data_IF_975817199800
#
_entry.id   IF_975817199800
#
_cell.length_a   1.000
_cell.length_b   1.000
_cell.length_c   1.000
_cell.angle_alpha   90.00
_cell.angle_beta   90.00
_cell.angle_gamma   90.00
#
_symmetry.space_group_name_H-M   'P 1'
#
loop_
_entity.id
_entity.type
_entity.pdbx_description
1 polymer ?
#
# COMPACT_ATOMS: atom_id res chain seq x y z
N UNK A 1 9.46 11.73 -8.65
CA UNK A 1 10.93 12.52 -8.63
C UNK A 1 11.70 12.30 -7.73
N UNK A 2 12.51 11.41 -7.29
CA UNK A 2 13.22 10.85 -6.24
C UNK A 2 14.55 11.52 -6.58
N UNK A 3 14.96 12.33 -5.99
CA UNK A 3 16.60 13.02 -5.89
C UNK A 3 16.82 13.59 -4.53
N UNK A 4 17.84 12.93 -3.93
CA UNK A 4 18.26 13.37 -2.76
C UNK A 4 19.83 13.56 -3.07
N UNK A 5 20.29 14.33 -3.26
CA UNK A 5 21.72 15.49 -3.89
C UNK A 5 21.91 16.67 -3.11
N UNK A 6 22.26 16.70 -1.91
CA UNK A 6 22.88 17.91 -1.54
C UNK A 6 23.75 18.67 -2.21
N UNK A 7 23.39 20.28 -2.23
CA UNK A 7 24.58 21.44 -3.11
C UNK A 7 23.37 22.62 -2.07
N UNK A 8 24.24 22.75 -1.00
CA UNK A 8 23.92 24.32 -0.48
C UNK A 8 24.30 25.27 -1.61
N UNK A 9 23.62 26.43 -1.88
CA UNK A 9 24.15 27.98 -1.74
C UNK A 9 24.85 27.90 -2.82
N UNK A 10 24.42 29.23 -3.71
CA UNK A 10 25.00 29.98 -4.63
C UNK A 10 23.98 30.52 -5.31
N UNK A 11 23.58 31.73 -4.34
CA UNK A 11 23.17 32.47 -5.22
C UNK A 11 23.87 33.55 -5.57
N UNK A 12 23.68 33.57 -7.34
CA UNK A 12 24.03 35.03 -7.56
C UNK A 12 23.40 36.35 -7.66
N UNK A 13 24.01 37.46 -7.44
CA UNK A 13 23.49 38.61 -7.19
C UNK A 13 22.86 39.22 -8.18
N UNK A 14 22.16 40.05 -8.74
CA UNK A 14 21.22 41.48 -9.22
C UNK A 14 20.54 42.30 -8.06
N UNK A 15 21.51 42.68 -7.76
CA UNK A 15 20.83 44.39 -6.91
C UNK A 15 20.58 45.22 -8.16
N UNK A 16 19.10 45.49 -7.91
CA UNK A 16 19.11 47.13 -7.71
C UNK A 16 17.89 47.58 -8.13
N UNK A 17 16.94 48.41 -7.65
CA UNK A 17 16.95 49.68 -7.13
C UNK A 17 15.51 49.83 -5.93
N UNK A 18 15.99 50.94 -5.14
CA UNK A 18 14.82 51.32 -4.14
C UNK A 18 14.04 52.22 -5.09
N UNK A 19 12.99 52.32 -4.58
CA UNK A 19 12.23 54.11 -5.00
C UNK A 19 11.10 53.86 -3.62
N UNK A 20 11.49 54.88 -3.11
CA UNK A 20 10.24 55.13 -1.54
C UNK A 20 9.56 56.20 -2.24
N UNK A 21 8.07 55.99 -2.31
CA UNK A 21 7.20 57.35 -1.68
C UNK A 21 5.76 57.00 -1.51
N UNK A 22 4.81 57.45 -0.19
CA UNK A 22 3.73 57.53 0.16
C UNK A 22 2.70 57.38 -0.01
N UNK A 23 1.64 56.37 0.40
CA UNK A 23 0.32 56.99 0.59
C UNK A 23 -0.58 57.31 -0.83
N UNK A 24 -1.65 56.31 -1.20
CA UNK A 24 -2.85 56.38 -1.36
C UNK A 24 -3.75 54.86 -1.30
N UNK A 25 -4.55 55.03 -0.46
CA UNK A 25 -5.68 53.95 -0.37
C UNK A 25 -6.19 53.57 -2.12
N UNK A 26 -5.70 52.15 -2.00
CA UNK A 26 -6.32 51.43 -3.31
C UNK A 26 -7.67 50.41 -3.17
N UNK A 27 -8.80 51.03 -3.21
CA UNK A 27 -10.03 50.38 -3.09
C UNK A 27 -9.99 49.43 -4.05
N UNK A 28 -10.10 48.24 -4.17
CA UNK A 28 -9.87 46.87 -5.20
C UNK A 28 -11.54 46.53 -4.85
N UNK A 29 -11.77 46.96 -6.29
CA UNK A 29 -13.56 46.38 -6.54
C UNK A 29 -12.89 45.48 -7.39
N UNK A 30 -13.56 44.16 -6.34
CA UNK A 30 -13.89 43.00 -7.10
C UNK A 30 -15.13 42.98 -7.93
N UNK A 31 -14.82 42.27 -8.98
CA UNK A 31 -15.60 41.83 -10.29
C UNK A 31 -16.89 41.37 -9.60
N UNK A 32 -17.74 41.12 -9.56
CA UNK A 32 -19.54 40.28 -9.03
C UNK A 32 -19.78 39.18 -9.59
N UNK A 33 -19.08 39.05 -11.20
CA UNK A 33 -19.10 37.93 -11.57
C UNK A 33 -18.12 36.50 -10.95
N UNK A 34 -17.24 37.08 -9.97
CA UNK A 34 -16.31 35.52 -9.42
C UNK A 34 -17.05 34.94 -8.33
N UNK A 35 -18.45 35.98 -7.94
CA UNK A 35 -18.89 35.44 -6.72
C UNK A 35 -20.58 34.46 -7.83
N UNK A 36 -20.77 34.63 -8.39
CA UNK A 36 -21.91 33.87 -9.20
C UNK A 36 -21.58 32.49 -9.82
N UNK A 37 -20.03 31.94 -10.34
CA UNK A 37 -19.49 30.87 -10.59
C UNK A 37 -19.12 30.28 -9.26
N UNK A 38 -19.10 30.93 -8.05
CA UNK A 38 -18.68 29.88 -6.89
C UNK A 38 -19.98 28.87 -6.24
N UNK A 39 -21.39 30.06 -6.81
CA UNK A 39 -21.98 29.71 -5.76
C UNK A 39 -23.27 28.57 -6.95
N UNK A 40 -22.58 28.44 -8.09
CA UNK A 40 -23.25 27.19 -9.14
C UNK A 40 -22.75 25.73 -9.14
N UNK A 41 -22.20 25.12 -7.80
CA UNK A 41 -21.51 23.59 -7.92
C UNK A 41 -22.17 23.08 -6.60
N UNK A 42 -23.21 23.44 -6.20
CA UNK A 42 -23.74 22.23 -4.98
C UNK A 42 -24.56 21.15 -5.81
N UNK A 43 -24.65 19.93 -5.47
CA UNK A 43 -25.35 18.94 -5.71
C UNK A 43 -26.16 18.90 -4.61
N UNK A 44 -27.63 19.55 -5.25
CA UNK A 44 -28.56 19.62 -4.33
C UNK A 44 -29.11 17.83 -4.14
N UNK A 45 -28.51 17.25 -2.86
CA UNK A 45 -29.46 16.00 -2.62
C UNK A 45 -31.71 16.36 -2.83
N UNK A 46 -31.55 16.01 -3.89
CA UNK A 46 -33.09 15.41 -3.91
C UNK A 46 -33.75 14.28 -3.74
N UNK A 47 -34.18 14.12 -1.80
CA UNK A 47 -34.45 13.25 -1.58
C UNK A 47 -34.53 11.95 -1.36
N UNK A 48 -33.83 11.69 -0.15
CA UNK A 48 -33.79 10.08 0.16
C UNK A 48 -35.11 9.46 0.87
N UNK A 49 -35.96 8.78 0.11
CA UNK A 49 -36.76 7.78 0.91
C UNK A 49 -36.57 6.72 1.52
N UNK A 50 -36.57 6.69 3.02
CA UNK A 50 -36.81 5.69 4.17
C UNK A 50 -38.20 5.02 4.02
N UNK A 51 -37.69 3.85 3.69
CA UNK A 51 -39.26 2.76 3.83
C UNK A 51 -38.81 2.70 5.14
N UNK A 52 -39.85 2.92 6.56
CA UNK A 52 -40.09 2.47 7.18
C UNK A 52 -40.14 0.69 7.26
N UNK A 53 -39.11 -0.10 7.63
CA UNK A 53 -39.25 -1.54 8.00
C UNK A 53 -39.87 -1.73 9.50
N UNK A 54 -40.86 -2.39 9.59
CA UNK A 54 -42.02 -2.16 10.87
C UNK A 54 -41.77 -3.38 11.84
N UNK A 55 -40.20 -4.56 11.24
CA UNK A 55 -39.96 -5.32 11.99
C UNK A 55 -38.94 -5.27 13.06
N UNK A 56 -39.02 -5.15 14.57
CA UNK A 56 -38.03 -5.61 15.20
C UNK A 56 -36.78 -5.75 15.13
N UNK A 57 -35.85 -5.12 15.28
CA UNK A 57 -34.44 -5.85 14.87
C UNK A 57 -33.60 -5.51 16.38
N UNK A 58 -33.15 -6.52 16.21
CA UNK A 58 -32.05 -6.51 17.89
C UNK A 58 -30.72 -6.44 17.72
N UNK A 59 -29.99 -5.61 17.22
CA UNK A 59 -28.73 -5.64 16.56
C UNK A 59 -28.36 -4.11 16.47
N UNK A 60 -26.85 -3.54 16.09
CA UNK A 60 -26.30 -2.55 16.01
C UNK A 60 -26.89 -1.54 14.72
N UNK A 61 -27.78 -0.80 15.31
CA UNK A 61 -28.09 0.51 13.72
C UNK A 61 -27.68 1.13 13.17
N UNK A 62 -27.22 0.97 11.82
CA UNK A 62 -26.50 1.99 10.85
C UNK A 62 -27.82 3.15 10.46
N UNK A 63 -27.48 4.39 10.39
CA UNK A 63 -28.92 5.11 10.66
C UNK A 63 -28.43 6.12 9.71
N UNK A 64 -27.29 6.58 9.03
CA UNK A 64 -27.30 7.16 7.45
C UNK A 64 -25.52 7.19 7.58
N UNK A 65 -25.13 6.82 6.23
CA UNK A 65 -23.83 7.38 5.49
C UNK A 65 -24.00 8.80 5.10
N UNK A 66 -23.05 9.45 5.28
CA UNK A 66 -23.21 10.79 4.57
C UNK A 66 -21.52 11.21 4.32
N UNK A 67 -21.83 10.83 2.79
CA UNK A 67 -20.52 11.65 2.15
C UNK A 67 -20.45 13.13 1.94
N UNK A 68 -19.37 13.78 2.68
CA UNK A 68 -19.21 14.75 2.72
C UNK A 68 -17.88 15.16 1.61
N UNK A 69 -18.00 15.99 0.66
CA UNK A 69 -16.82 16.32 -0.33
C UNK A 69 -15.27 16.53 -0.02
N UNK A 70 -14.97 16.41 0.92
CA UNK A 70 -13.91 15.84 1.15
C UNK A 70 -13.89 14.38 2.14
N UNK A 71 -13.73 13.20 0.76
CA UNK A 71 -13.35 12.16 0.70
C UNK A 71 -12.56 11.39 1.97
N UNK A 72 -13.82 11.55 3.27
CA UNK A 72 -13.47 10.96 4.49
C UNK A 72 -14.91 10.13 4.44
N UNK A 73 -15.01 8.66 4.42
CA UNK A 73 -16.32 7.74 5.03
C UNK A 73 -16.40 8.30 6.79
N UNK A 74 -17.02 8.93 7.12
CA UNK A 74 -17.20 9.19 9.03
C UNK A 74 -18.23 7.75 9.14
N UNK A 75 -17.84 7.22 9.45
CA UNK A 75 -19.23 6.42 10.58
C UNK A 75 -19.75 6.64 11.47
N UNK A 76 -20.71 7.28 11.47
CA UNK A 76 -21.81 7.64 13.02
C UNK A 76 -22.50 6.54 13.40
N UNK A 77 -21.55 6.05 14.81
CA UNK A 77 -22.55 5.11 15.68
C UNK A 77 -22.90 5.72 16.82
N UNK A 78 -24.25 5.22 17.30
CA UNK A 78 -25.52 6.08 18.51
C UNK A 78 -25.21 4.89 19.66
N UNK A 79 -24.48 4.82 20.63
CA UNK A 79 -24.86 3.83 21.76
C UNK A 79 -24.54 4.96 23.41
N UNK A 80 -25.95 4.24 23.73
CA UNK A 80 -26.02 4.67 25.19
C UNK A 80 -26.01 6.26 25.67
N UNK A 81 -26.37 7.14 24.09
CA UNK A 81 -26.86 8.92 24.02
C UNK A 81 -25.19 9.49 24.20
N UNK A 82 -24.09 8.71 23.79
CA UNK A 82 -23.05 9.17 23.48
C UNK A 82 -22.49 9.38 22.22
N UNK A 83 -21.89 10.23 21.37
CA UNK A 83 -22.15 10.07 19.80
C UNK A 83 -20.69 10.15 19.57
N UNK A 84 -20.29 8.97 18.95
CA UNK A 84 -18.49 8.38 18.47
C UNK A 84 -18.80 8.59 17.31
N UNK A 85 -17.80 9.74 16.73
CA UNK A 85 -17.48 10.09 15.49
C UNK A 85 -15.55 9.55 15.61
N UNK A 86 -15.65 8.13 13.89
CA UNK A 86 -14.30 8.04 14.21
C UNK A 86 -13.70 8.92 12.06
N UNK A 87 -12.83 9.62 12.44
CA UNK A 87 -11.98 10.25 11.26
C UNK A 87 -10.89 9.00 11.07
N UNK A 88 -10.69 8.40 9.92
CA UNK A 88 -9.54 7.59 9.66
C UNK A 88 -8.30 7.57 9.99
N UNK A 89 -8.16 7.07 11.11
CA UNK A 89 -6.93 7.19 11.63
C UNK A 89 -6.96 6.10 12.48
N UNK A 90 -7.27 4.69 12.69
CA UNK A 90 -7.13 3.76 13.65
C UNK A 90 -5.77 3.12 14.42
N UNK A 91 -5.01 4.61 14.29
CA UNK A 91 -3.54 4.01 14.93
C UNK A 91 -4.18 5.08 16.43
N UNK A 92 -5.13 5.71 16.52
CA UNK A 92 -4.96 6.40 17.42
C UNK A 92 -6.59 5.58 18.64
N UNK A 93 -7.21 4.97 17.84
CA UNK A 93 -8.15 4.02 18.65
C UNK A 93 -7.48 2.42 19.91
N UNK A 94 -6.38 2.15 18.82
CA UNK A 94 -5.91 1.22 19.85
C UNK A 94 -4.43 1.94 20.64
N UNK A 95 -4.01 3.09 20.40
CA UNK A 95 -3.52 3.74 21.37
C UNK A 95 -4.61 4.27 22.86
N UNK A 96 -5.72 4.36 22.40
CA UNK A 96 -6.69 4.97 23.34
C UNK A 96 -7.03 3.64 24.18
N UNK A 97 -7.26 2.67 23.62
CA UNK A 97 -7.63 1.24 24.29
C UNK A 97 -6.02 0.52 25.03
N UNK A 98 -5.34 1.02 24.43
CA UNK A 98 -4.00 0.66 25.26
C UNK A 98 -3.34 1.27 26.47
N UNK A 99 -3.78 3.03 26.20
CA UNK A 99 -4.01 3.67 27.39
C UNK A 99 -4.75 3.58 28.29
N UNK A 100 -5.79 3.35 28.03
CA UNK A 100 -7.08 3.30 29.05
C UNK A 100 -6.37 1.78 29.68
N UNK A 101 -6.13 0.63 28.92
CA UNK A 101 -5.75 -0.85 29.96
C UNK A 101 -4.27 -0.14 30.71
N UNK A 102 -3.47 0.57 30.58
CA UNK A 102 -2.38 1.25 31.12
C UNK A 102 -2.61 1.66 31.96
N UNK A 103 -3.66 2.56 31.59
CA UNK A 103 -4.29 3.39 33.25
C UNK A 103 -4.98 2.80 34.03
N UNK A 104 -6.21 1.50 33.86
CA UNK A 104 -6.40 0.30 34.64
C UNK A 104 -4.88 -0.27 35.42
N UNK A 105 -4.35 -0.58 34.76
CA UNK A 105 -3.41 -0.97 35.49
C UNK A 105 -2.67 -0.44 36.70
N UNK A 106 -2.19 0.56 36.23
CA UNK A 106 -1.70 2.17 36.74
C UNK A 106 -2.06 2.07 37.83
N UNK A 107 -3.79 2.28 37.91
CA UNK A 107 -4.50 2.42 39.09
C UNK A 107 -4.75 1.23 40.06
N UNK A 108 -5.08 -0.03 39.21
CA UNK A 108 -5.13 -1.27 39.99
C UNK A 108 -3.87 -1.45 41.22
N UNK A 109 -2.90 -1.46 40.49
CA UNK A 109 -1.48 -1.33 41.01
C UNK A 109 -1.18 -0.38 42.12
N UNK A 110 -1.35 1.12 42.09
CA UNK A 110 -1.18 1.93 43.07
C UNK A 110 -2.11 1.66 44.15
N UNK A 111 -3.24 1.23 43.31
CA UNK A 111 -4.72 1.05 44.45
C UNK A 111 -4.04 -0.31 45.59
N UNK A 112 -3.26 -1.52 45.11
CA UNK A 112 -3.00 -2.48 45.70
C UNK A 112 -2.02 -2.23 46.33
N UNK A 113 -0.63 -1.18 46.50
CA UNK A 113 0.47 -0.56 46.36
C UNK A 113 -0.37 0.17 48.13
N UNK A 114 -0.92 1.23 47.39
CA UNK A 114 -1.83 1.58 48.87
C UNK A 114 -2.07 0.98 50.09
N UNK A 115 -3.55 0.01 49.83
CA UNK A 115 -4.06 -1.23 50.81
C UNK A 115 -2.51 -1.90 51.68
N UNK A 116 -1.52 -2.46 50.58
CA UNK A 116 -0.39 -2.91 51.24
C UNK A 116 0.10 -1.58 52.07
N UNK A 117 0.22 -0.83 51.47
CA UNK A 117 1.17 0.23 52.37
C UNK A 117 0.43 0.36 53.96
N UNK A 118 -0.99 0.77 53.75
CA UNK A 118 -1.68 1.16 54.57
C UNK A 118 -1.92 -0.23 55.53
N UNK A 119 -2.15 -1.12 55.28
CA UNK A 119 -2.83 -2.43 55.36
C UNK A 119 -1.18 -3.12 56.96
N UNK A 120 0.28 -2.44 55.57
CA UNK A 120 1.19 -3.19 56.40
C UNK A 120 1.68 -1.92 57.39
N UNK A 121 1.26 -0.89 57.21
CA UNK A 121 1.79 -0.18 58.49
C UNK A 121 1.22 -0.07 59.66
N UNK A 122 -0.22 -0.04 59.56
CA UNK A 122 -0.66 -0.67 60.68
C UNK A 122 -0.41 -1.96 61.29
N UNK A 123 0.11 -2.83 60.49
CA UNK A 123 1.08 -4.26 61.80
C UNK A 123 2.19 -4.10 61.77
N UNK A 124 3.24 -2.83 61.51
CA UNK A 124 4.50 -3.33 61.80
C UNK A 124 4.77 -2.81 63.31
N UNK A 125 4.06 -2.84 64.32
CA UNK A 125 4.00 -2.93 65.82
C UNK A 125 4.08 -4.39 66.15
N UNK A 126 3.67 -5.48 64.98
CA UNK A 126 4.22 -7.03 65.82
C UNK A 126 4.74 -7.26 64.77
N UNK A 127 5.75 -7.33 64.46
CA UNK A 127 6.76 -8.52 63.34
C UNK A 127 7.66 -9.26 64.24
N UNK A 128 7.20 -10.77 64.48
CA UNK A 128 8.27 -11.19 64.98
C UNK A 128 8.15 -12.27 63.84
N UNK A 129 9.25 -12.45 63.08
CA UNK A 129 10.03 -12.77 61.64
C UNK A 129 9.96 -14.31 62.01
N UNK A 130 8.84 -15.46 62.18
CA UNK A 130 8.88 -16.56 62.10
C UNK A 130 8.18 -17.37 61.50
N UNK A 131 7.13 -17.20 60.62
CA UNK A 131 5.69 -18.17 60.25
C UNK A 131 6.08 -18.25 59.04
N UNK A 132 5.92 -19.74 58.34
CA UNK A 132 6.07 -20.04 57.14
C UNK A 132 4.19 -19.48 56.43
N UNK A 133 4.72 -18.89 55.22
CA UNK A 133 4.29 -18.06 54.39
C UNK A 133 2.56 -18.45 54.18
N UNK A 134 2.28 -19.70 53.72
CA UNK A 134 1.00 -20.23 54.07
C UNK A 134 -0.18 -19.76 55.34
N UNK A 135 0.69 -19.88 56.75
CA UNK A 135 0.04 -19.79 57.35
C UNK A 135 -0.25 -18.20 58.12
N UNK A 136 0.76 -17.50 57.75
CA UNK A 136 0.38 -16.17 57.92
C UNK A 136 -0.65 -15.55 56.74
N UNK A 137 -0.66 -15.90 55.84
CA UNK A 137 -1.78 -15.66 54.35
C UNK A 137 -2.97 -15.56 55.19
N UNK A 138 -3.41 -17.36 55.96
CA UNK A 138 -4.15 -17.49 56.30
C UNK A 138 -4.90 -16.86 57.67
N UNK A 139 -3.99 -16.32 58.29
CA UNK A 139 -4.35 -15.68 59.76
C UNK A 139 -4.62 -13.56 59.24
N UNK A 140 -3.88 -13.50 58.14
CA UNK A 140 -4.17 -12.29 57.86
C UNK A 140 -6.12 -12.38 57.04
N UNK A 141 -5.98 -13.15 56.26
CA UNK A 141 -7.57 -13.25 55.91
C UNK A 141 -8.73 -13.73 57.38
N UNK A 142 -7.93 -14.00 57.96
CA UNK A 142 -9.01 -14.19 58.97
C UNK A 142 -9.33 -13.00 60.36
N UNK A 143 -7.87 -12.19 60.07
CA UNK A 143 -8.58 -11.05 61.13
C UNK A 143 -8.80 -9.59 60.01
N UNK A 144 -8.96 -9.70 58.81
CA UNK A 144 -9.41 -8.67 57.71
C UNK A 144 -10.80 -8.82 57.89
N UNK A 145 -11.72 -7.67 58.15
CA UNK A 145 -12.88 -6.97 58.02
C UNK A 145 -13.71 -7.47 56.86
N UNK A 146 -14.90 -7.61 56.79
CA UNK A 146 -15.69 -7.80 56.31
C UNK A 146 -15.85 -7.04 54.56
N UNK A 147 -15.92 -5.90 54.78
CA UNK A 147 -15.38 -5.00 53.88
C UNK A 147 -14.13 -5.05 52.83
N UNK A 148 -12.93 -5.25 54.02
CA UNK A 148 -11.52 -5.49 52.97
C UNK A 148 -11.70 -7.13 52.12
N UNK A 149 -11.95 -7.83 52.51
CA UNK A 149 -12.49 -9.28 51.87
C UNK A 149 -13.61 -8.97 50.72
N UNK A 150 -14.46 -8.07 50.72
CA UNK A 150 -15.31 -7.92 50.26
C UNK A 150 -14.62 -6.95 48.65
N UNK A 151 -13.89 -6.25 49.02
CA UNK A 151 -12.96 -5.34 48.31
C UNK A 151 -12.09 -5.91 47.07
N UNK A 152 -10.73 -7.20 48.26
CA UNK A 152 -10.34 -7.86 47.19
C UNK A 152 -10.77 -8.73 46.19
N UNK A 153 -11.90 -9.39 46.87
CA UNK A 153 -12.76 -9.95 46.04
C UNK A 153 -13.73 -9.29 44.88
N UNK A 154 -13.55 -8.08 44.88
CA UNK A 154 -14.40 -7.61 43.80
C UNK A 154 -12.78 -7.31 42.87
N UNK A 155 -11.75 -6.82 43.31
CA UNK A 155 -10.18 -6.74 42.56
C UNK A 155 -10.09 -7.91 41.81
N UNK A 156 -10.18 -8.68 42.40
CA UNK A 156 -10.10 -10.24 41.73
C UNK A 156 -10.81 -10.69 40.74
N UNK A 157 -11.65 -10.15 40.72
CA UNK A 157 -12.60 -10.25 39.60
C UNK A 157 -12.65 -9.06 38.38
N UNK A 158 -12.65 -8.01 38.96
CA UNK A 158 -12.08 -7.00 38.33
C UNK A 158 -10.98 -7.67 37.05
N UNK A 159 -9.92 -8.10 37.70
CA UNK A 159 -8.64 -8.78 37.23
C UNK A 159 -9.01 -9.36 36.02
N UNK A 160 -9.80 -10.61 36.87
CA UNK A 160 -10.35 -11.98 35.67
C UNK A 160 -10.93 -11.55 34.80
N UNK A 161 -11.89 -10.47 34.64
CA UNK A 161 -12.64 -10.20 33.80
C UNK A 161 -11.72 -9.22 32.91
N UNK A 162 -10.89 -8.76 33.46
CA UNK A 162 -9.60 -8.12 32.46
C UNK A 162 -9.20 -9.11 31.45
N UNK A 163 -8.56 -10.38 32.19
CA UNK A 163 -7.67 -10.97 31.37
C UNK A 163 -8.79 -11.58 30.42
N UNK A 164 -10.02 -12.20 31.06
CA UNK A 164 -11.25 -12.52 29.52
C UNK A 164 -10.86 -11.43 28.63
N UNK A 165 -10.97 -10.58 28.57
CA UNK A 165 -11.33 -9.74 27.81
C UNK A 165 -10.36 -9.28 26.84
N UNK A 166 -8.82 -9.45 27.49
CA UNK A 166 -7.73 -9.19 26.84
C UNK A 166 -7.46 -10.44 25.84
N UNK A 167 -7.74 -11.65 26.57
CA UNK A 167 -7.88 -13.28 25.54
C UNK A 167 -8.87 -13.29 24.63
N UNK A 168 -9.94 -12.60 25.21
CA UNK A 168 -11.42 -12.93 24.20
C UNK A 168 -11.08 -11.48 22.83
N UNK A 169 -10.23 -10.36 23.31
CA UNK A 169 -10.14 -9.70 21.63
C UNK A 169 -8.53 -10.08 21.10
N UNK A 170 -8.04 -11.00 21.77
CA UNK A 170 -6.67 -11.35 21.61
C UNK A 170 -6.53 -12.20 20.52
N UNK A 171 -7.58 -13.34 20.59
CA UNK A 171 -7.71 -14.53 20.40
C UNK A 171 -8.87 -14.41 19.37
N UNK A 172 -9.97 -13.99 19.60
CA UNK A 172 -11.19 -13.73 18.72
C UNK A 172 -10.91 -13.54 17.50
N UNK A 173 -10.41 -11.86 17.89
CA UNK A 173 -10.12 -11.12 16.69
C UNK A 173 -9.46 -11.39 15.77
N UNK A 174 -8.30 -12.33 16.67
CA UNK A 174 -7.13 -12.85 15.15
C UNK A 174 -8.24 -14.03 14.89
N UNK A 175 -8.50 -14.60 15.25
CA UNK A 175 -9.19 -15.85 14.09
C UNK A 175 -10.37 -14.99 13.26
N UNK A 176 -11.21 -14.45 13.78
CA UNK A 176 -12.15 -13.53 12.93
C UNK A 176 -11.08 -12.46 11.44
N UNK A 177 -9.85 -12.38 11.75
CA UNK A 177 -8.89 -11.69 10.89
C UNK A 177 -8.43 -12.86 9.96
N UNK A 178 -8.40 -14.24 9.99
CA UNK A 178 -8.27 -15.62 9.22
C UNK A 178 -9.47 -15.86 8.46
N UNK A 179 -10.42 -15.64 8.96
CA UNK A 179 -11.50 -16.20 8.28
C UNK A 179 -12.34 -15.34 7.06
N UNK A 180 -11.76 -13.99 6.73
CA UNK A 180 -12.16 -13.73 5.91
C UNK A 180 -11.50 -14.56 4.31
N UNK A 181 -12.11 -15.20 3.85
CA UNK A 181 -11.71 -15.64 2.67
C UNK A 181 -11.90 -15.20 1.18
N UNK A 182 -10.25 -14.57 0.85
CA UNK A 182 -9.86 -13.52 0.13
C UNK A 182 -10.10 -14.33 -1.64
N UNK A 183 -11.42 -14.53 -1.86
CA UNK A 183 -11.31 -14.49 -3.16
C UNK A 183 -11.26 -13.27 -4.08
N UNK A 184 -10.35 -13.56 -4.81
CA UNK A 184 -9.73 -12.65 -6.41
C UNK A 184 -11.38 -12.70 -7.26
N UNK A 185 -11.73 -12.03 -8.15
CA UNK A 185 -12.71 -12.60 -9.26
C UNK A 185 -11.98 -13.38 -10.11
N UNK A 186 -10.51 -13.36 -10.01
CA UNK A 186 -9.95 -14.44 -10.76
C UNK A 186 -8.67 -14.76 -10.60
N UNK A 187 -8.60 -16.14 -11.30
CA UNK A 187 -7.22 -16.70 -10.09
C UNK A 187 -6.36 -16.28 -9.93
N UNK A 188 -5.15 -15.67 -10.97
CA UNK A 188 -3.96 -15.24 -11.42
C UNK A 188 -3.74 -14.16 -12.23
N UNK A 189 -4.69 -13.74 -13.01
CA UNK A 189 -4.44 -12.66 -13.74
C UNK A 189 -6.03 -11.47 -13.55
N UNK A 190 -5.86 -9.95 -12.81
CA UNK A 190 -6.92 -9.41 -12.30
C UNK A 190 -6.84 -8.07 -13.17
N UNK A 191 -8.21 -8.38 -14.12
CA UNK A 191 -8.01 -7.03 -14.70
C UNK A 191 -8.68 -5.12 -14.24
N UNK A 192 -8.47 -4.12 -14.74
CA UNK A 192 -8.33 -2.71 -14.11
C UNK A 192 -10.41 -2.97 -13.62
N UNK A 193 -11.16 -3.73 -14.09
CA UNK A 193 -12.41 -3.61 -14.06
C UNK A 193 -12.27 -4.38 -12.50
N UNK A 194 -11.46 -5.51 -12.28
CA UNK A 194 -11.77 -6.58 -11.35
C UNK A 194 -11.05 -6.04 -9.55
N UNK A 195 -9.93 -4.73 -10.21
CA UNK A 195 -9.48 -4.42 -9.44
C UNK A 195 -10.27 -3.09 -8.76
N UNK A 196 -11.34 -2.41 -9.17
CA UNK A 196 -12.04 -1.14 -9.73
C UNK A 196 -11.21 -0.16 -9.50
N UNK A 197 -10.36 -0.10 -10.70
CA UNK A 197 -9.66 1.18 -11.42
C UNK A 197 -10.05 2.61 -11.19
N UNK A 198 -9.73 3.29 -10.72
CA UNK A 198 -10.18 4.61 -11.24
C UNK A 198 -10.34 5.16 -12.71
N UNK A 199 -11.15 5.53 -13.34
CA UNK A 199 -10.96 5.58 -15.06
C UNK A 199 -10.03 6.85 -14.41
N UNK A 200 -9.12 6.67 -16.07
CA UNK A 200 -7.88 7.47 -16.26
C UNK A 200 -7.97 8.11 -18.22
N UNK A 201 -8.94 9.05 -18.26
CA UNK A 201 -8.26 9.29 -19.52
C UNK A 201 -7.36 10.56 -19.98
N UNK A 202 -6.42 9.89 -20.71
CA UNK A 202 -5.33 10.82 -21.58
C UNK A 202 -5.18 9.97 -22.50
N UNK A 203 -4.49 10.71 -23.77
CA UNK A 203 -4.27 10.18 -25.12
C UNK A 203 -3.44 8.76 -24.87
N UNK A 204 -3.72 7.71 -24.96
CA UNK A 204 -2.88 6.50 -24.91
C UNK A 204 -2.02 6.21 -26.11
N UNK A 205 -0.61 6.64 -25.89
CA UNK A 205 0.13 6.67 -27.26
C UNK A 205 0.54 4.91 -27.07
N UNK A 206 0.16 4.66 -28.08
CA UNK A 206 0.42 3.21 -28.19
C UNK A 206 1.83 2.20 -28.46
N UNK A 207 1.93 1.07 -28.23
CA UNK A 207 3.84 0.88 -28.80
C UNK A 207 3.63 0.19 -30.38
N UNK A 208 2.44 0.03 -30.83
CA UNK A 208 2.46 -0.35 -32.14
C UNK A 208 3.54 -0.12 -32.70
N UNK A 209 4.23 1.03 -32.71
CA UNK A 209 5.77 1.24 -33.61
C UNK A 209 6.85 0.55 -33.16
N UNK A 210 6.67 -0.07 -32.29
CA UNK A 210 8.12 -1.22 -31.63
C UNK A 210 7.43 -2.60 -30.88
N UNK A 211 6.34 -2.91 -31.24
CA UNK A 211 5.57 -4.13 -31.51
C UNK A 211 6.18 -5.15 -32.25
N UNK A 212 6.36 -6.51 -32.35
CA UNK A 212 6.44 -6.88 -31.15
C UNK A 212 7.57 -6.49 -29.60
N UNK A 213 7.14 -6.32 -28.75
CA UNK A 213 7.89 -5.36 -27.79
C UNK A 213 9.63 -6.37 -27.79
N UNK A 214 10.70 -5.80 -27.69
CA UNK A 214 11.68 -7.13 -27.14
C UNK A 214 12.73 -7.38 -26.24
N UNK A 215 12.39 -5.87 -24.96
CA UNK A 215 12.05 -5.70 -23.80
C UNK A 215 11.03 -5.33 -22.61
N UNK A 216 11.57 -5.80 -21.86
CA UNK A 216 10.80 -5.95 -20.52
C UNK A 216 11.39 -5.69 -19.19
N UNK A 217 10.87 -4.75 -18.79
CA UNK A 217 11.70 -3.84 -17.34
C UNK A 217 11.00 -3.99 -16.30
N UNK A 218 12.00 -4.93 -15.38
CA UNK A 218 11.65 -5.17 -13.96
C UNK A 218 11.81 -4.05 -13.01
N UNK A 219 10.56 -3.89 -12.40
CA UNK A 219 11.02 -2.69 -11.11
C UNK A 219 10.24 -3.52 -9.80
N UNK A 220 10.52 -2.76 -9.37
CA UNK A 220 9.58 -2.38 -8.13
C UNK A 220 8.64 -1.13 -7.39
N UNK A 221 7.55 -1.35 -6.59
CA UNK A 221 6.53 -0.03 -6.50
C UNK A 221 7.14 1.00 -5.15
N UNK A 222 8.44 0.14 -4.45
CA UNK A 222 8.89 1.10 -3.32
C UNK A 222 7.39 1.34 -1.99
N UNK A 223 6.60 0.36 -2.44
CA UNK A 223 5.15 0.28 -1.32
C UNK A 223 5.18 -0.44 -0.41
N UNK A 224 4.26 -1.00 0.49
CA UNK A 224 4.03 -1.79 1.13
C UNK A 224 3.73 -3.30 0.57
N UNK A 225 4.01 -4.59 1.19
CA UNK A 225 3.63 -5.45 0.58
C UNK A 225 2.38 -5.57 0.70
N UNK A 226 1.56 -6.09 0.02
CA UNK A 226 -0.04 -6.69 -0.36
C UNK A 226 -0.28 -8.41 -0.13
N UNK A 227 -0.59 -9.08 0.53
CA UNK A 227 -0.61 -10.74 0.60
C UNK A 227 -2.09 -10.91 0.67
N UNK A 228 -3.14 -10.06 0.73
CA UNK A 228 -4.63 -10.44 0.02
C UNK A 228 -5.05 -9.60 -0.93
N UNK A 229 -5.86 -10.05 -2.07
CA UNK A 229 -6.71 -9.37 -3.27
C UNK A 229 -6.87 -8.07 -2.82
N UNK A 230 -7.64 -8.12 -1.54
CA UNK A 230 -8.58 -6.69 -1.35
C UNK A 230 -7.17 -5.64 -0.63
N UNK A 231 -6.31 -6.10 -0.50
CA UNK A 231 -5.11 -4.99 0.19
C UNK A 231 -4.24 -4.91 -1.22
N UNK A 232 -4.22 -5.74 -2.33
CA UNK A 232 -3.37 -5.38 -3.18
C UNK A 232 -4.10 -4.83 -4.17
N UNK A 233 -5.78 -4.93 -4.49
CA UNK A 233 -6.34 -3.77 -5.34
C UNK A 233 -6.41 -2.41 -4.17
N UNK A 234 -6.59 -2.30 -3.39
CA UNK A 234 -6.39 -1.08 -2.41
C UNK A 234 -4.83 -0.77 -2.88
N UNK A 235 -3.99 -0.95 -2.70
CA UNK A 235 -2.85 0.02 -2.74
C UNK A 235 -2.76 0.29 -4.25
N UNK A 236 -3.11 -0.72 -5.19
CA UNK A 236 -3.01 -0.11 -6.96
C UNK A 236 -4.11 0.85 -7.04
N UNK A 237 -5.29 0.78 -6.13
CA UNK A 237 -5.84 1.92 -6.46
C UNK A 237 -5.46 3.45 -5.43
N UNK A 238 -4.51 3.34 -4.54
CA UNK A 238 -3.34 4.02 -3.33
C UNK A 238 -2.31 4.54 -4.80
N UNK A 239 -1.31 4.00 -5.00
CA UNK A 239 -0.56 4.07 -6.30
C UNK A 239 -1.14 4.82 -7.21
N UNK A 240 -2.02 4.56 -7.78
CA UNK A 240 -2.60 5.24 -8.70
C UNK A 240 -3.41 6.46 -8.74
N UNK A 241 -3.86 6.94 -7.76
CA UNK A 241 -3.82 8.14 -6.97
C UNK A 241 -3.35 9.10 -6.77
N UNK A 242 -1.95 8.44 -6.22
CA UNK A 242 -0.65 9.23 -6.23
C UNK A 242 0.09 9.22 -7.35
N UNK A 243 0.01 8.53 -8.39
CA UNK A 243 0.33 9.00 -9.71
C UNK A 243 -0.55 10.25 -10.16
N UNK A 244 -1.49 10.24 -10.20
CA UNK A 244 -2.60 10.97 -10.93
C UNK A 244 -2.36 12.10 -10.62
N UNK A 245 -2.29 12.40 -8.99
CA UNK A 245 -2.30 13.32 -8.25
C UNK A 245 -0.75 14.47 -8.27
N UNK A 246 0.09 13.44 -8.68
CA UNK A 246 1.59 13.92 -8.32
C UNK A 246 2.21 14.13 -9.86
N UNK A 247 1.59 13.32 -11.04
CA UNK A 247 2.38 13.22 -12.18
C UNK A 247 1.35 13.64 -12.91
N UNK A 248 0.15 13.52 -12.76
CA UNK A 248 -1.01 13.45 -13.91
C UNK A 248 -0.79 12.34 -15.00
N UNK A 249 -0.56 11.18 -14.29
CA UNK A 249 -0.17 10.11 -15.98
C UNK A 249 -1.08 9.03 -14.99
N UNK A 250 -1.49 7.99 -15.59
CA UNK A 250 -2.07 6.60 -14.41
C UNK A 250 -0.82 5.63 -13.72
N UNK A 251 -0.67 4.72 -13.28
CA UNK A 251 0.32 3.89 -12.92
C UNK A 251 1.32 3.71 -13.77
N UNK A 252 2.66 3.75 -13.63
CA UNK A 252 3.66 4.12 -14.19
C UNK A 252 3.89 2.88 -15.54
N UNK A 253 3.39 1.73 -14.93
CA UNK A 253 3.76 0.35 -15.00
C UNK A 253 3.03 -0.30 -16.06
N UNK A 254 2.64 -1.28 -16.92
CA UNK A 254 1.98 -1.92 -17.98
C UNK A 254 1.09 -3.22 -16.83
N UNK A 255 2.06 -3.96 -16.38
CA UNK A 255 1.20 -4.40 -15.01
C UNK A 255 1.87 -4.74 -13.69
N UNK A 256 1.68 -5.43 -13.16
CA UNK A 256 2.24 -5.35 -11.57
C UNK A 256 2.09 -6.66 -10.95
N UNK A 257 2.98 -7.17 -10.07
CA UNK A 257 2.43 -8.41 -8.93
C UNK A 257 2.27 -7.68 -7.75
N UNK A 258 1.37 -8.46 -6.94
CA UNK A 258 0.99 -8.29 -5.58
C UNK A 258 1.75 -9.41 -5.13
N UNK A 259 1.93 -9.50 -3.53
CA UNK A 259 2.51 -10.46 -3.22
C UNK A 259 2.01 -11.87 -2.46
N UNK A 260 0.35 -11.60 -2.72
CA UNK A 260 -0.91 -12.42 -3.29
C UNK A 260 -0.22 -13.35 -4.50
N UNK A 261 0.82 -13.30 -5.56
CA UNK A 261 0.91 -13.91 -6.60
C UNK A 261 0.04 -13.73 -7.68
N UNK A 262 -0.75 -12.57 -7.50
CA UNK A 262 -1.52 -12.53 -8.78
C UNK A 262 -0.96 -11.17 -9.66
N UNK A 263 -1.18 -11.14 -11.07
CA UNK A 263 -0.52 -9.92 -11.90
C UNK A 263 -1.83 -9.13 -11.92
N UNK A 264 -1.84 -8.07 -11.80
CA UNK A 264 -2.57 -7.10 -12.31
C UNK A 264 -2.20 -5.96 -13.46
N UNK A 265 -3.12 -5.64 -13.88
CA UNK A 265 -3.35 -4.77 -15.21
C UNK A 265 -3.60 -3.56 -14.56
N UNK A 266 -2.45 -3.07 -15.15
CA UNK A 266 -1.81 -1.48 -14.59
C UNK A 266 -2.44 -0.83 -15.82
N UNK A 267 -1.20 -0.43 -17.05
CA UNK A 267 -1.50 0.07 -18.26
C UNK A 267 -2.05 -1.04 -19.49
N UNK A 268 -1.96 -2.02 -19.48
CA UNK A 268 -2.26 -3.26 -19.95
C UNK A 268 -1.13 -3.38 -20.97
N UNK A 269 -1.62 -4.06 -22.30
CA UNK A 269 -0.77 -4.57 -23.22
C UNK A 269 -1.25 -3.11 -24.63
N UNK A 270 0.09 -3.05 -25.41
CA UNK A 270 -0.08 -2.21 -26.22
C UNK A 270 -0.31 -0.70 -25.62
N UNK A 271 0.03 -0.15 -24.62
CA UNK A 271 -0.23 0.95 -23.80
C UNK A 271 0.99 1.76 -23.81
N UNK A 272 1.61 2.89 -24.13
CA UNK A 272 3.14 3.20 -23.71
C UNK A 272 2.99 3.65 -22.14
N UNK A 273 4.20 3.08 -21.29
CA UNK A 273 4.39 3.00 -20.11
C UNK A 273 4.47 4.55 -19.39
N UNK A 274 4.97 4.93 -17.92
CA UNK A 274 5.69 5.82 -17.60
C UNK A 274 6.64 5.29 -16.85
N UNK A 275 7.46 3.92 -16.79
CA UNK A 275 8.25 3.11 -15.58
C UNK A 275 9.78 3.71 -15.82
N UNK A 276 10.36 3.66 -17.17
CA UNK A 276 11.63 3.76 -17.36
C UNK A 276 12.11 5.46 -18.33
N UNK A 277 12.18 6.16 -17.99
CA UNK A 277 12.69 7.48 -19.06
C UNK A 277 13.39 6.80 -19.95
N UNK A 278 12.87 6.97 -21.54
CA UNK A 278 13.36 6.92 -22.69
C UNK A 278 13.32 5.37 -23.10
N UNK A 279 12.80 4.60 -22.59
CA UNK A 279 12.51 3.35 -22.91
C UNK A 279 10.51 2.61 -23.02
N UNK A 280 9.72 3.96 -22.26
CA UNK A 280 8.44 3.22 -21.88
C UNK A 280 7.77 3.17 -23.44
N UNK A 281 8.40 3.45 -23.99
CA UNK A 281 7.56 3.35 -25.96
C UNK A 281 8.04 1.76 -26.61
N UNK A 282 9.02 1.45 -26.29
CA UNK A 282 9.76 0.59 -26.81
C UNK A 282 9.84 -1.18 -25.53
N UNK A 283 9.21 -1.17 -24.49
CA UNK A 283 9.37 -1.74 -23.41
C UNK A 283 8.16 -1.90 -22.75
N UNK A 284 8.07 -3.38 -22.26
CA UNK A 284 7.04 -3.75 -21.10
C UNK A 284 7.52 -3.72 -19.59
N UNK A 285 6.65 -2.61 -18.83
CA UNK A 285 7.00 -2.24 -17.52
C UNK A 285 5.87 -3.22 -16.54
N UNK A 286 7.03 -4.09 -15.87
CA UNK A 286 6.43 -4.83 -15.27
C UNK A 286 7.05 -4.79 -13.62
N UNK A 287 6.12 -4.22 -12.68
CA UNK A 287 6.51 -3.96 -11.09
C UNK A 287 5.91 -4.76 -10.55
N UNK A 288 6.98 -5.29 -9.46
CA UNK A 288 6.64 -6.19 -8.16
C UNK A 288 6.18 -4.88 -7.36
N UNK A 289 5.16 -5.44 -6.72
CA UNK A 289 4.80 -4.53 -5.17
C UNK A 289 5.36 -5.14 -3.87
N UNK A 290 5.61 -3.57 -3.50
CA UNK A 290 6.16 -3.70 -2.45
C UNK A 290 7.98 -2.97 -2.51
N UNK A 291 9.01 -3.12 -1.55
CA UNK A 291 10.27 -2.74 -1.29
C UNK A 291 11.50 -3.96 -1.05
N UNK A 292 11.63 -4.23 -2.51
CA UNK A 292 12.67 -5.60 -2.05
C UNK A 292 14.04 -5.24 -1.92
N UNK A 293 14.06 -4.20 -1.57
CA UNK A 293 15.93 -3.65 -1.25
C UNK A 293 16.60 -4.55 0.11
N UNK A 294 17.14 -5.24 -0.04
CA UNK A 294 17.54 -6.22 1.26
C UNK A 294 18.18 -5.33 2.50
N UNK A 295 18.24 -5.22 3.41
CA UNK A 295 19.05 -4.49 4.50
C UNK A 295 18.42 -3.35 5.27
N UNK A 296 16.76 -3.17 4.73
CA UNK A 296 16.20 -1.96 5.51
C UNK A 296 15.59 -3.02 6.65
N UNK A 297 14.75 -2.13 7.32
CA UNK A 297 14.29 -2.91 8.53
C UNK A 297 12.89 -3.82 8.21
N UNK A 298 12.41 -2.99 7.12
CA UNK A 298 10.95 -3.70 6.43
C UNK A 298 11.42 -3.64 4.99
N UNK A 299 11.10 -4.77 4.70
CA UNK A 299 11.54 -5.03 3.08
C UNK A 299 10.51 -6.38 2.77
N UNK A 300 9.99 -6.66 1.48
CA UNK A 300 9.39 -7.62 0.84
C UNK A 300 10.48 -8.48 0.47
N UNK A 301 10.29 -9.61 0.75
CA UNK A 301 10.65 -10.74 0.14
C UNK A 301 10.23 -11.11 -1.39
N UNK A 302 10.56 -11.55 -2.51
CA UNK A 302 10.58 -12.42 -3.97
C UNK A 302 10.42 -13.78 -3.58
N UNK A 303 8.96 -14.10 -3.92
CA UNK A 303 8.36 -15.63 -3.43
C UNK A 303 8.08 -16.03 -5.39
N UNK A 304 8.24 -17.70 -5.02
CA UNK A 304 8.36 -18.37 -6.29
C UNK A 304 7.26 -18.27 -7.03
N UNK A 305 6.11 -17.96 -6.32
CA UNK A 305 4.69 -17.43 -6.92
C UNK A 305 4.18 -16.38 -8.03
N UNK A 306 5.01 -15.39 -7.34
CA UNK A 306 4.95 -14.01 -7.97
C UNK A 306 6.32 -14.14 -9.12
N UNK A 307 7.36 -15.10 -9.05
CA UNK A 307 8.31 -15.35 -9.91
C UNK A 307 8.02 -15.91 -11.51
N UNK A 308 6.83 -17.21 -11.02
CA UNK A 308 6.48 -18.09 -11.82
C UNK A 308 4.83 -16.98 -12.43
N UNK A 309 4.10 -16.40 -11.79
CA UNK A 309 3.29 -15.53 -12.65
C UNK A 309 3.84 -14.49 -13.49
N UNK A 310 5.07 -13.81 -12.79
CA UNK A 310 5.69 -13.03 -14.34
C UNK A 310 5.86 -13.76 -15.10
N UNK A 311 6.67 -15.14 -15.08
CA UNK A 311 6.70 -16.15 -16.56
C UNK A 311 5.15 -16.09 -17.74
N UNK A 312 4.56 -16.43 -16.30
CA UNK A 312 3.24 -17.07 -17.09
C UNK A 312 2.78 -15.38 -17.73
N UNK A 313 2.71 -14.56 -17.72
CA UNK A 313 2.43 -13.17 -18.37
C UNK A 313 3.34 -13.01 -19.22
N UNK A 314 4.70 -13.38 -18.94
CA UNK A 314 5.34 -12.87 -20.60
C UNK A 314 5.22 -13.72 -21.56
N UNK A 315 4.92 -15.48 -21.00
CA UNK A 315 4.82 -16.32 -22.11
C UNK A 315 3.35 -15.90 -22.88
N UNK A 316 2.45 -15.77 -21.87
CA UNK A 316 1.20 -15.46 -22.85
C UNK A 316 1.39 -13.75 -23.73
N UNK A 317 2.25 -13.12 -23.33
CA UNK A 317 2.51 -11.65 -24.30
C UNK A 317 3.56 -12.21 -25.67
N UNK A 318 4.05 -13.26 -25.39
CA UNK A 318 4.36 -13.95 -26.57
C UNK A 318 3.75 -14.45 -27.69
N UNK A 319 2.64 -15.31 -26.95
CA UNK A 319 1.59 -15.89 -27.55
C UNK A 319 0.55 -14.80 -28.59
N UNK A 320 0.32 -13.99 -27.20
CA UNK A 320 -0.58 -12.31 -28.14
C UNK A 320 0.22 -12.00 -29.26
N UNK A 321 1.65 -11.74 -29.27
CA UNK A 321 2.28 -11.30 -30.24
C UNK A 321 2.02 -9.89 -29.50
N UNK A 322 2.68 -9.67 -28.29
CA UNK A 322 3.09 -8.04 -27.66
C UNK A 322 4.29 -8.30 -27.74
N UNK A 323 5.43 -9.54 -27.10
CA UNK A 323 6.29 -9.62 -26.86
C UNK A 323 6.73 -10.55 -28.22
N UNK A 324 8.18 -10.37 -28.44
CA UNK A 324 8.96 -11.20 -29.52
C UNK A 324 9.41 -12.45 -28.58
N UNK A 325 9.69 -13.23 -29.29
CA UNK A 325 10.03 -14.57 -28.43
C UNK A 325 10.84 -14.57 -28.21
N UNK A 326 12.43 -13.54 -28.97
CA UNK A 326 13.37 -13.87 -27.83
C UNK A 326 13.89 -12.26 -27.35
N UNK A 327 12.81 -11.92 -26.25
CA UNK A 327 12.77 -10.87 -25.53
C UNK A 327 13.93 -10.84 -24.91
N UNK A 328 14.21 -9.56 -24.01
CA UNK A 328 15.05 -9.58 -22.92
C UNK A 328 14.55 -9.41 -21.70
N UNK A 329 15.38 -9.46 -20.29
CA UNK A 329 14.74 -9.09 -19.17
C UNK A 329 15.66 -7.82 -18.59
N UNK A 330 15.59 -7.43 -18.01
CA UNK A 330 16.24 -6.14 -17.16
C UNK A 330 15.62 -5.38 -15.66
N UNK A 331 16.79 -5.31 -15.20
CA UNK A 331 15.96 -4.59 -14.10
C UNK A 331 16.16 -3.11 -14.55
N UNK A 332 15.38 -2.38 -13.75
CA UNK A 332 15.56 -0.82 -13.90
C UNK A 332 16.42 -0.06 -13.78
N UNK A 333 17.53 -0.67 -13.04
CA UNK A 333 18.84 -0.03 -12.70
C UNK A 333 19.70 -0.42 -13.82
N UNK A 334 19.57 -1.43 -14.50
CA UNK A 334 20.32 -1.65 -15.78
C UNK A 334 20.39 -0.70 -16.85
N UNK A 335 19.22 0.11 -16.75
CA UNK A 335 18.72 1.40 -18.09
C UNK A 335 19.18 2.70 -17.33
N UNK A 336 18.96 2.56 -15.57
CA UNK A 336 18.62 4.23 -15.01
C UNK A 336 19.20 3.86 -13.96
N UNK A 337 20.12 4.78 -13.06
CA UNK A 337 20.46 5.45 -12.05
C UNK A 337 19.69 5.27 -10.93
N UNK A 338 18.49 4.04 -10.63
CA UNK A 338 17.93 3.48 -9.49
C UNK A 338 18.73 2.33 -8.27
N UNK A 339 17.40 2.46 -7.65
CA UNK A 339 17.62 1.04 -6.02
C UNK A 339 16.66 -0.57 -7.27
N UNK A 340 15.83 0.39 -7.64
CA UNK A 340 14.70 -0.66 -8.41
C UNK A 340 15.60 -1.61 -9.57
N UNK A 341 15.01 -2.87 -9.52
CA UNK A 341 14.02 -3.35 -8.95
C UNK A 341 14.08 -3.84 -7.29
N UNK A 342 15.11 -3.75 -6.65
CA UNK A 342 16.04 -3.90 -5.28
C UNK A 342 16.93 -5.60 -4.91
N UNK A 343 17.54 -5.37 -3.84
CA UNK A 343 18.92 -6.16 -4.23
C UNK A 343 18.25 -7.59 -4.44
N UNK A 344 17.25 -7.68 -3.64
CA UNK A 344 16.32 -9.68 -3.56
C UNK A 344 15.69 -9.88 -4.61
N UNK A 345 14.66 -9.06 -5.85
CA UNK A 345 14.29 -9.49 -6.63
C UNK A 345 15.35 -9.10 -7.63
N UNK A 346 16.53 -8.11 -8.11
CA UNK A 346 17.36 -8.37 -8.73
C UNK A 346 18.19 -9.57 -8.85
N UNK A 347 18.37 -10.16 -8.06
CA UNK A 347 18.83 -11.71 -7.72
C UNK A 347 18.60 -12.39 -8.59
N UNK A 348 17.60 -12.53 -8.37
CA UNK A 348 16.28 -13.72 -8.20
C UNK A 348 15.78 -13.21 -10.38
N UNK A 349 15.67 -12.29 -10.81
CA UNK A 349 15.35 -11.92 -12.27
C UNK A 349 17.02 -12.48 -12.84
N UNK A 350 17.81 -12.26 -12.62
CA UNK A 350 19.22 -12.44 -13.11
C UNK A 350 19.56 -14.02 -13.27
N UNK A 351 18.27 -14.90 -12.72
CA UNK A 351 18.43 -16.39 -13.13
C UNK A 351 17.62 -16.72 -14.27
N UNK A 352 16.52 -15.93 -14.73
CA UNK A 352 15.88 -15.97 -15.60
C UNK A 352 16.68 -16.55 -16.88
N UNK A 353 16.03 -17.57 -18.18
CA UNK A 353 16.33 -17.77 -19.56
C UNK A 353 17.05 -16.37 -20.16
N UNK A 354 15.31 -15.28 -20.20
CA UNK A 354 16.36 -14.02 -21.01
C UNK A 354 16.48 -13.11 -20.35
N UNK A 355 17.06 -12.76 -18.98
CA UNK A 355 17.83 -12.16 -18.77
C UNK A 355 18.91 -11.25 -19.41
N UNK A 356 19.35 -10.30 -19.53
CA UNK A 356 20.47 -9.85 -20.21
C UNK A 356 21.71 -9.38 -19.50
N UNK A 357 22.43 -10.19 -19.66
CA UNK A 357 23.88 -10.84 -19.46
C UNK A 357 24.46 -9.86 -19.95
N UNK A 358 24.39 -9.31 -20.81
CA UNK A 358 25.37 -8.40 -21.59
C UNK A 358 25.25 -6.96 -21.67
N UNK A 359 24.70 -6.54 -21.10
CA UNK A 359 23.93 -5.20 -20.91
C UNK A 359 23.71 -4.83 -22.22
N UNK A 360 23.46 -5.33 -23.39
CA UNK A 360 23.11 -4.86 -24.54
C UNK A 360 22.00 -3.63 -24.81
N UNK A 361 21.10 -3.61 -23.93
CA UNK A 361 20.26 -1.76 -23.69
C UNK A 361 20.79 -1.30 -23.43
N UNK A 362 22.13 -1.05 -22.62
CA UNK A 362 22.66 0.07 -22.06
C UNK A 362 23.00 1.54 -23.02
N UNK A 363 22.77 2.38 -22.32
CA UNK A 363 22.82 3.52 -23.25
C UNK A 363 22.24 3.91 -24.86
N UNK A 364 21.46 2.78 -24.54
CA UNK A 364 20.55 2.81 -26.64
C UNK A 364 18.95 3.40 -25.85
N UNK A 365 18.70 4.18 -27.23
CA UNK A 365 17.58 4.80 -27.58
C UNK A 365 16.41 3.55 -27.83
N UNK A 366 14.98 3.66 -27.90
CA UNK A 366 14.30 2.75 -28.92
C UNK A 366 14.48 2.93 -30.11
N UNK A 367 14.67 3.41 -30.28
CA UNK A 367 14.94 3.83 -32.19
C UNK A 367 16.16 3.13 -32.95
N UNK A 368 17.44 3.12 -32.41
CA UNK A 368 18.13 1.96 -31.80
C UNK A 368 18.09 0.84 -31.94
N UNK A 369 17.62 0.62 -30.64
CA UNK A 369 17.11 -0.99 -30.11
C UNK A 369 16.14 -1.75 -31.12
N UNK A 370 15.55 -0.99 -32.01
CA UNK A 370 14.49 -1.52 -33.01
C UNK A 370 15.43 -2.02 -34.20
N UNK A 371 16.17 -0.93 -34.60
CA UNK A 371 17.64 -1.35 -35.89
C UNK A 371 18.19 -2.23 -35.84
N UNK A 372 18.82 -2.49 -34.08
CA UNK A 372 19.62 -3.47 -34.35
C UNK A 372 18.63 -4.79 -34.87
N UNK A 373 17.25 -5.24 -34.28
CA UNK A 373 16.69 -6.21 -34.85
C UNK A 373 15.61 -6.20 -36.05
N UNK A 374 15.92 -5.12 -36.74
CA UNK A 374 15.49 -5.32 -38.50
C UNK A 374 17.12 -5.40 -39.11
N UNK A 375 17.73 -5.39 -38.92
CA UNK A 375 19.28 -5.65 -39.30
C UNK A 375 19.33 -7.41 -39.21
N UNK A 376 18.82 -7.65 -37.89
CA UNK A 376 19.33 -9.62 -37.74
C UNK A 376 18.08 -9.96 -38.16
N UNK A 377 16.73 -9.74 -38.89
CA UNK A 377 15.52 -9.86 -39.38
C UNK A 377 16.44 -10.59 -41.21
N UNK A 378 16.85 -9.04 -41.57
CA UNK A 378 17.38 -9.31 -42.92
C UNK A 378 18.54 -9.84 -43.34
N UNK A 379 19.23 -10.11 -41.96
CA UNK A 379 20.21 -11.31 -42.13
C UNK A 379 20.00 -12.47 -41.99
N UNK A 380 19.11 -12.87 -41.27
CA UNK A 380 18.12 -14.13 -41.45
C UNK A 380 17.73 -14.41 -42.61
N UNK A 381 16.82 -13.91 -43.01
CA UNK A 381 16.07 -13.83 -44.36
C UNK A 381 16.94 -14.22 -45.27
N UNK A 382 18.30 -12.92 -45.58
CA UNK A 382 19.08 -13.67 -46.61
C UNK A 382 19.96 -14.54 -46.51
N UNK A 383 20.58 -15.19 -45.45
CA UNK A 383 21.01 -16.53 -44.75
C UNK A 383 19.80 -17.91 -45.44
N UNK A 384 19.08 -18.04 -44.93
CA UNK A 384 17.67 -19.00 -45.34
C UNK A 384 17.41 -18.82 -46.95
N UNK A 385 17.50 -17.52 -47.89
CA UNK A 385 17.54 -17.20 -49.13
C UNK A 385 18.58 -18.06 -49.81
N UNK A 386 19.88 -17.70 -49.70
CA UNK A 386 21.25 -18.36 -49.74
C UNK A 386 21.13 -20.13 -49.51
N UNK A 387 20.58 -20.28 -48.62
CA UNK A 387 20.44 -21.93 -48.39
C UNK A 387 19.88 -22.47 -49.15
N UNK A 388 18.33 -21.92 -49.30
CA UNK A 388 17.77 -22.47 -50.63
C UNK A 388 17.73 -22.21 -52.04
N UNK A 389 18.86 -21.68 -52.26
CA UNK A 389 19.30 -21.34 -53.18
C UNK A 389 20.69 -22.72 -53.57
N UNK A 390 20.74 -22.36 -52.84
CA UNK A 390 22.54 -23.68 -52.87
C UNK A 390 21.73 -25.12 -53.11
N UNK A 391 20.65 -25.80 -51.95
CA UNK A 391 19.59 -26.87 -52.12
C UNK A 391 19.74 -26.97 -53.19
N UNK A 392 18.77 -26.08 -54.00
CA UNK A 392 18.30 -25.72 -55.77
C UNK A 392 19.47 -25.76 -56.64
N UNK A 393 20.43 -25.47 -56.47
CA UNK A 393 21.71 -26.03 -57.10
C UNK A 393 22.50 -27.22 -57.19
N UNK A 394 22.79 -27.53 -56.11
CA UNK A 394 22.74 -29.17 -56.04
C UNK A 394 21.80 -29.95 -56.43
N UNK A 395 20.73 -29.91 -56.80
CA UNK A 395 20.05 -31.07 -57.34
C UNK A 395 19.94 -30.65 -58.62
N UNK A 396 20.26 -29.89 -59.65
CA UNK A 396 20.80 -29.91 -61.22
C UNK A 396 22.01 -30.64 -61.10
#
# INVERSE_FOLDING_TARGET
MWNEGDARHELRDHEVSMGRTSGSSEVVVMDERVLEAAARAQPALTNINVTKSSRLHIGPKFVSVTQNVDNTEVVKGRILGLELVSPQNSKRLRCSIAVFVCWAFVVVSALTFFIFYFALAKQVKRLDLDLPLPRYLWDIAKSTTRAERLLCAAAMIALFACILLVVYFTVIVKRASEEVVDVAPHEWYIDRDMWLAPPFDKDEETTDRYDPLRLVVIAHTVSPECTRFINCAAELRNLQGYYAKTYGYDLPYNFMIGNDGRVYEARGWNVVGAHTLGFNRCSLGLAFIGDYREGLPSYAKVTPLQLQRAKMLLDRGVELGHLHPSYHVVGAKDLKPTASPGANLYKAIQLWSHYDHENMYYKKTCDEIMNMYKNETESEITSTLKTIVKEKNSKV
#
